data_IF_626018682376
#
_entry.id   IF_626018682376
#
_cell.length_a   1.000
_cell.length_b   1.000
_cell.length_c   1.000
_cell.angle_alpha   90.00
_cell.angle_beta   90.00
_cell.angle_gamma   90.00
#
_symmetry.space_group_name_H-M   'P 1'
#
loop_
_entity.id
_entity.type
_entity.pdbx_description
1 polymer ?
#
# COMPACT_ATOMS: atom_id res chain seq x y z
N UNK A 1 23.97 -3.84 15.45
CA UNK A 1 22.64 -4.59 14.78
C UNK A 1 21.78 -3.83 13.83
N UNK A 2 22.05 -4.77 12.94
CA UNK A 2 20.92 -3.92 11.51
C UNK A 2 19.76 -4.75 11.74
N UNK A 3 18.86 -3.76 11.55
CA UNK A 3 17.21 -4.08 11.52
C UNK A 3 17.02 -3.93 10.11
N UNK A 4 16.49 -4.94 9.14
CA UNK A 4 15.88 -4.46 7.82
C UNK A 4 14.63 -4.34 8.01
N UNK A 5 14.18 -4.24 6.78
CA UNK A 5 12.71 -4.29 6.57
C UNK A 5 12.37 -6.27 6.15
N UNK A 6 13.27 -6.87 6.28
CA UNK A 6 12.74 -8.18 5.93
C UNK A 6 12.58 -8.84 7.07
N UNK A 7 12.69 -8.29 8.69
CA UNK A 7 12.31 -8.56 9.64
C UNK A 7 11.03 -8.52 9.89
N UNK A 8 10.30 -7.65 9.17
CA UNK A 8 9.02 -7.39 9.32
C UNK A 8 7.96 -8.28 8.81
N UNK A 9 6.79 -9.15 9.63
CA UNK A 9 6.28 -10.09 8.87
C UNK A 9 5.07 -9.01 8.18
N UNK A 10 3.97 -9.86 7.70
CA UNK A 10 2.97 -9.41 6.68
C UNK A 10 2.04 -8.26 7.72
N UNK A 11 1.67 -8.97 8.53
CA UNK A 11 1.05 -7.90 9.57
C UNK A 11 1.44 -6.31 9.97
N UNK A 12 3.14 -6.44 9.77
CA UNK A 12 4.27 -5.55 10.43
C UNK A 12 3.95 -4.20 9.01
N UNK A 13 4.20 -4.69 7.59
CA UNK A 13 3.84 -4.28 6.98
C UNK A 13 2.63 -3.85 6.45
N UNK A 14 1.70 -4.29 6.75
CA UNK A 14 0.09 -3.71 6.36
C UNK A 14 -0.25 -2.32 7.17
N UNK A 15 0.47 -2.79 8.64
CA UNK A 15 0.57 -1.57 9.56
C UNK A 15 1.15 -0.04 8.99
N UNK A 16 1.80 -0.45 8.17
CA UNK A 16 3.01 0.43 7.98
C UNK A 16 2.63 0.89 6.36
N UNK A 17 1.82 0.07 5.79
CA UNK A 17 0.94 0.63 4.49
C UNK A 17 -0.23 1.78 4.88
N UNK A 18 -0.75 0.95 5.78
CA UNK A 18 -2.13 1.46 5.97
C UNK A 18 -1.75 3.09 6.82
N UNK A 19 -0.66 2.84 7.82
CA UNK A 19 -0.64 4.16 8.11
C UNK A 19 -0.25 5.45 7.51
N UNK A 20 0.93 4.96 6.22
CA UNK A 20 1.13 6.11 5.53
C UNK A 20 -0.05 6.52 4.38
N UNK A 21 -0.92 5.62 4.04
CA UNK A 21 -2.23 5.90 3.44
C UNK A 21 -2.79 7.10 3.71
N UNK A 22 -3.00 6.85 5.37
CA UNK A 22 -3.27 7.95 6.16
C UNK A 22 -2.50 9.22 6.18
N UNK A 23 -1.87 9.09 6.35
CA UNK A 23 -0.31 10.45 5.90
C UNK A 23 -0.82 11.01 4.41
N UNK A 24 -1.24 9.87 3.85
CA UNK A 24 -1.74 11.02 2.27
C UNK A 24 -3.35 11.37 2.25
N UNK A 25 -3.76 10.68 3.28
CA UNK A 25 -5.49 11.26 3.40
C UNK A 25 -6.08 10.65 2.70
N UNK A 26 -5.81 9.42 2.52
CA UNK A 26 -6.97 8.09 1.99
C UNK A 26 -6.57 6.80 3.45
N UNK A 27 -8.03 5.82 3.14
CA UNK A 27 -7.86 4.64 3.81
C UNK A 27 -7.86 3.65 3.13
N UNK A 28 -6.75 2.75 3.56
CA UNK A 28 -6.20 1.77 2.58
C UNK A 28 -6.85 0.52 4.13
N UNK A 29 -7.67 -0.29 3.38
CA UNK A 29 -8.15 -1.30 4.44
C UNK A 29 -7.23 -2.75 4.50
N UNK A 30 -7.38 -3.66 5.67
CA UNK A 30 -6.49 -4.50 5.90
C UNK A 30 -6.35 -5.43 4.54
N UNK A 31 -7.90 -5.58 3.79
CA UNK A 31 -7.90 -6.95 2.79
C UNK A 31 -6.82 -5.92 1.94
N UNK A 32 -6.79 -4.44 1.64
CA UNK A 32 -6.20 -3.93 0.22
C UNK A 32 -4.71 -4.13 0.19
N UNK A 33 -4.30 -4.05 1.84
CA UNK A 33 -2.70 -3.89 1.97
C UNK A 33 -2.13 -5.15 2.22
N UNK A 34 -3.22 -6.08 2.52
CA UNK A 34 -2.42 -7.80 2.22
C UNK A 34 -2.04 -8.12 1.01
N UNK A 35 -3.61 -7.69 -0.21
CA UNK A 35 -3.29 -7.78 -1.31
C UNK A 35 -2.16 -7.25 -2.45
N UNK A 36 -2.03 -5.65 -1.39
CA UNK A 36 -0.36 -5.73 -1.80
C UNK A 36 1.07 -6.07 -1.65
N UNK A 37 0.92 -6.62 -0.67
CA UNK A 37 2.00 -7.52 0.07
C UNK A 37 2.34 -9.03 -0.42
N UNK A 38 0.81 -9.26 -1.06
CA UNK A 38 1.07 -10.60 -1.41
C UNK A 38 1.45 -10.06 -2.99
N UNK A 39 0.59 -9.76 -4.00
CA UNK A 39 0.66 -9.04 -5.34
C UNK A 39 2.05 -8.49 -5.72
N UNK A 40 2.48 -7.42 -4.53
CA UNK A 40 3.68 -6.85 -4.92
C UNK A 40 4.85 -6.76 -4.10
N UNK A 41 5.62 -7.74 -3.97
CA UNK A 41 6.58 -8.52 -3.32
C UNK A 41 7.67 -7.27 -2.82
N UNK A 42 7.73 -6.42 -2.78
CA UNK A 42 8.55 -5.52 -3.41
C UNK A 42 9.57 -4.93 -1.73
N UNK A 43 10.55 -4.30 -1.69
CA UNK A 43 10.87 -3.91 0.33
C UNK A 43 10.19 -2.58 0.28
N UNK A 44 10.06 -2.61 1.57
CA UNK A 44 9.12 -1.08 2.16
C UNK A 44 9.30 0.13 1.80
N UNK A 45 10.41 0.62 1.09
CA UNK A 45 10.59 1.70 0.06
C UNK A 45 9.55 1.78 -1.14
N UNK A 46 9.41 0.69 -1.59
CA UNK A 46 9.26 0.50 -3.22
C UNK A 46 7.37 0.86 -2.49
N UNK A 47 6.67 -0.20 -1.64
CA UNK A 47 5.84 -0.19 -1.51
C UNK A 47 5.12 1.07 -0.81
N UNK A 48 5.92 1.85 -0.09
CA UNK A 48 5.25 3.26 0.60
C UNK A 48 5.18 4.15 -0.54
N UNK A 49 6.29 4.16 -1.89
CA UNK A 49 5.67 4.87 -3.14
C UNK A 49 4.28 4.49 -3.95
N UNK A 50 4.37 3.27 -3.92
CA UNK A 50 2.70 2.95 -4.28
C UNK A 50 1.46 3.66 -3.19
N UNK A 51 1.89 4.14 -2.03
CA UNK A 51 1.15 4.63 -1.43
C UNK A 51 0.50 6.25 -1.80
N UNK A 52 1.95 6.68 -2.75
CA UNK A 52 1.91 7.95 -2.96
C UNK A 52 0.92 7.90 -4.02
N UNK A 53 1.35 7.03 -5.05
CA UNK A 53 0.71 6.87 -6.66
C UNK A 53 -1.10 6.88 -6.27
N UNK A 54 -1.36 5.65 -5.37
CA UNK A 54 -2.26 5.28 -4.95
C UNK A 54 -3.26 6.58 -4.45
N UNK A 55 -2.78 7.30 -3.55
CA UNK A 55 -3.43 8.92 -2.71
C UNK A 55 -3.78 9.37 -4.37
N UNK A 56 -2.58 9.39 -5.16
CA UNK A 56 -3.01 10.53 -6.18
C UNK A 56 -3.62 10.21 -7.18
N UNK A 57 -4.14 8.79 -7.62
CA UNK A 57 -5.01 8.35 -8.51
C UNK A 57 -6.43 8.52 -7.54
N UNK A 58 -6.35 8.16 -6.59
CA UNK A 58 -7.90 8.18 -6.13
C UNK A 58 -8.35 9.20 -5.87
N UNK A 59 -7.49 10.65 -5.64
CA UNK A 59 -7.93 11.91 -5.43
C UNK A 59 -8.55 12.43 -7.04
N UNK A 60 -7.60 12.02 -8.20
CA UNK A 60 -7.45 12.35 -9.76
C UNK A 60 -9.36 11.63 -10.13
N UNK A 61 -9.53 10.26 -9.53
CA UNK A 61 -10.87 9.73 -10.06
C UNK A 61 -11.79 9.96 -8.75
N UNK A 62 -11.53 10.25 -7.63
CA UNK A 62 -12.74 10.52 -6.38
C UNK A 62 -13.03 9.24 -6.26
N UNK A 63 -12.43 8.20 -6.18
CA UNK A 63 -12.97 6.52 -5.65
C UNK A 63 -11.89 6.37 -4.64
N UNK A 64 -12.58 5.15 -3.80
CA UNK A 64 -11.75 4.81 -2.81
C UNK A 64 -10.69 3.40 -3.10
N UNK A 65 -9.98 3.11 -2.68
CA UNK A 65 -8.63 2.57 -2.98
C UNK A 65 -9.41 1.10 -2.45
N UNK A 66 -9.87 -0.13 -3.44
CA UNK A 66 -9.85 -1.05 -3.24
C UNK A 66 -9.10 -1.88 -4.32
N UNK A 67 -9.32 -3.41 -3.98
CA UNK A 67 -8.74 -3.96 -4.87
C UNK A 67 -8.96 -4.00 -6.19
N UNK A 68 -9.97 -3.68 -6.84
CA UNK A 68 -10.66 -3.76 -8.19
C UNK A 68 -9.79 -2.29 -8.76
N UNK A 69 -9.57 -0.99 -7.94
CA UNK A 69 -9.15 -0.15 -7.81
C UNK A 69 -7.44 -0.01 -8.09
N UNK A 70 -7.00 -0.81 -7.20
CA UNK A 70 -5.23 -1.19 -7.03
C UNK A 70 -5.10 -1.88 -8.36
N UNK A 71 -5.75 -2.89 -8.85
CA UNK A 71 -5.66 -3.59 -10.18
C UNK A 71 -5.48 -2.58 -11.13
N UNK A 72 -6.27 -2.14 -11.64
CA UNK A 72 -6.63 -1.41 -12.96
C UNK A 72 -5.32 -0.26 -12.35
N UNK A 73 -4.97 0.64 -11.29
CA UNK A 73 -4.18 1.55 -10.99
C UNK A 73 -2.62 1.06 -11.29
N UNK A 74 -2.42 -0.41 -10.93
CA UNK A 74 -1.13 -0.70 -11.08
C UNK A 74 -0.85 -2.34 -11.64
N UNK A 75 -2.20 -2.04 -13.36
CA UNK A 75 -1.95 -3.10 -13.70
C UNK A 75 -1.56 -4.44 -13.25
N UNK A 76 -2.78 -4.96 -12.45
CA UNK A 76 -1.89 -6.42 -11.83
C UNK A 76 -2.63 -7.50 -12.86
#
# INVERSE_FOLDING_TARGET
MLIGTDLLNDGDKARLLRASARQYGFFLSEEVSHFLINRVPRDMPHLLELMALLASESLRRQRLVTIPFVKETLRL
#
